data_IF_959545243522
#
_entry.id   IF_959545243522
#
_cell.length_a   1.000
_cell.length_b   1.000
_cell.length_c   1.000
_cell.angle_alpha   90.00
_cell.angle_beta   90.00
_cell.angle_gamma   90.00
#
_symmetry.space_group_name_H-M   'P 1'
#
loop_
_entity.id
_entity.type
_entity.pdbx_description
1 polymer ?
#
# COMPACT_ATOMS: atom_id res chain seq x y z
N UNK A 1 31.51 -0.50 -0.67
CA UNK A 1 30.53 -0.28 -0.13
C UNK A 1 29.58 -2.04 -0.34
N UNK A 2 29.24 -2.67 0.72
CA UNK A 2 28.15 -3.59 0.73
C UNK A 2 26.93 -3.06 0.35
N UNK A 3 25.96 -3.89 -0.65
CA UNK A 3 24.89 -3.49 -1.47
C UNK A 3 24.05 -4.72 -0.96
N UNK A 4 22.57 -3.89 -1.15
CA UNK A 4 21.43 -5.45 -0.85
C UNK A 4 20.59 -4.68 -2.40
N UNK A 5 20.53 -5.81 -3.03
CA UNK A 5 19.28 -5.62 -3.93
C UNK A 5 18.17 -6.42 -3.92
N UNK A 6 16.73 -5.95 -4.03
CA UNK A 6 15.71 -6.38 -3.68
C UNK A 6 15.16 -6.94 -5.09
N UNK A 7 15.29 -7.61 -5.07
CA UNK A 7 14.76 -8.59 -6.64
C UNK A 7 13.19 -9.15 -6.40
N UNK A 8 12.68 -9.60 -7.54
CA UNK A 8 11.28 -10.37 -7.52
C UNK A 8 10.74 -10.57 -9.03
N UNK A 9 9.61 -11.72 -9.18
CA UNK A 9 9.19 -11.64 -10.57
C UNK A 9 8.94 -9.78 -11.04
N UNK A 10 9.51 -9.74 -12.25
CA UNK A 10 9.77 -8.80 -12.84
C UNK A 10 7.88 -8.52 -13.98
N UNK A 11 7.24 -10.12 -14.25
CA UNK A 11 5.89 -9.61 -14.83
C UNK A 11 5.48 -9.16 -13.50
N UNK A 12 5.45 -9.62 -12.27
CA UNK A 12 4.34 -9.16 -11.51
C UNK A 12 4.11 -7.78 -11.31
N UNK A 13 5.72 -7.20 -11.43
CA UNK A 13 5.36 -5.48 -11.66
C UNK A 13 4.63 -4.83 -12.38
N UNK A 14 4.45 -5.52 -13.56
CA UNK A 14 3.60 -4.58 -14.91
C UNK A 14 2.12 -4.52 -14.36
N UNK A 15 1.35 -5.19 -13.06
CA UNK A 15 0.05 -5.00 -13.02
C UNK A 15 -0.67 -3.89 -12.13
N UNK A 16 0.93 -3.12 -11.37
CA UNK A 16 1.13 -1.59 -11.24
C UNK A 16 0.70 -0.54 -11.47
N UNK A 17 0.92 -0.95 -13.16
CA UNK A 17 1.04 0.12 -14.03
C UNK A 17 -0.41 0.01 -14.68
N UNK A 18 -1.35 -0.95 -14.00
CA UNK A 18 -2.51 -0.75 -14.35
C UNK A 18 -3.60 0.93 -13.29
N UNK A 19 -3.28 0.78 -12.96
CA UNK A 19 -3.41 1.67 -11.50
C UNK A 19 -3.65 3.41 -12.35
N UNK A 20 -4.65 3.96 -12.31
CA UNK A 20 -4.93 5.57 -12.80
C UNK A 20 -3.91 6.31 -11.90
N UNK A 21 -2.90 6.37 -12.52
CA UNK A 21 -1.49 7.31 -11.19
C UNK A 21 -1.91 8.90 -11.46
N UNK A 22 -2.06 9.18 -12.63
CA UNK A 22 -2.60 10.48 -12.58
C UNK A 22 -4.01 10.64 -12.18
N UNK A 23 -4.89 10.09 -11.72
CA UNK A 23 -6.75 10.40 -11.09
C UNK A 23 -6.12 10.24 -9.57
N UNK A 24 -5.46 8.93 -9.31
CA UNK A 24 -5.09 8.83 -8.00
C UNK A 24 -4.61 9.79 -7.53
N UNK A 25 -3.55 11.02 -8.46
CA UNK A 25 -2.57 12.18 -7.61
C UNK A 25 -3.39 12.60 -7.55
N UNK A 26 -4.22 13.77 -8.54
CA UNK A 26 -5.51 14.10 -8.81
C UNK A 26 -6.22 14.33 -7.39
N UNK A 27 -6.64 13.15 -7.13
CA UNK A 27 -7.50 12.65 -6.08
C UNK A 27 -6.55 12.78 -4.89
N UNK A 28 -5.47 12.59 -4.54
CA UNK A 28 -4.88 12.58 -3.36
C UNK A 28 -4.40 14.36 -2.85
N UNK A 29 -4.78 15.08 -4.00
CA UNK A 29 -4.18 16.61 -4.01
C UNK A 29 -5.07 17.06 -2.79
N UNK A 30 -6.11 16.61 -3.88
CA UNK A 30 -7.53 17.43 -3.06
C UNK A 30 -8.52 16.46 -2.03
N UNK A 31 -7.61 15.56 -1.12
CA UNK A 31 -8.08 14.64 -0.40
C UNK A 31 -8.10 15.47 1.17
N UNK A 32 -9.35 15.70 1.63
CA UNK A 32 -9.55 16.05 2.91
C UNK A 32 -9.44 14.75 3.95
N UNK A 33 -8.63 15.38 4.60
CA UNK A 33 -7.72 14.55 6.02
C UNK A 33 -8.38 14.92 7.41
N UNK A 34 -8.99 15.93 7.70
CA UNK A 34 -9.32 16.68 8.52
C UNK A 34 -11.08 16.57 8.71
N UNK A 35 -12.02 16.32 9.35
CA UNK A 35 -13.38 15.49 9.48
C UNK A 35 -14.10 15.51 10.69
N UNK A 36 -15.18 15.34 10.81
CA UNK A 36 -15.75 15.27 12.23
C UNK A 36 -16.91 14.15 12.11
N UNK A 37 -17.82 13.73 13.49
CA UNK A 37 -18.62 12.67 13.36
C UNK A 37 -19.50 12.88 12.35
N UNK A 38 -19.48 14.03 11.89
CA UNK A 38 -21.07 14.27 10.77
C UNK A 38 -20.72 13.80 9.62
N UNK A 39 -19.12 13.85 9.38
CA UNK A 39 -18.78 13.67 8.13
C UNK A 39 -19.11 11.88 7.22
N UNK A 40 -19.29 11.70 5.55
CA UNK A 40 -19.76 10.76 5.38
C UNK A 40 -18.62 10.02 4.67
N UNK A 41 -17.95 9.10 5.45
CA UNK A 41 -16.55 8.34 4.72
C UNK A 41 -16.79 7.85 3.92
N UNK A 42 -17.54 7.91 2.79
CA UNK A 42 -18.22 7.06 1.23
C UNK A 42 -16.75 8.32 0.52
N UNK A 43 -17.01 9.35 0.70
CA UNK A 43 -16.08 10.31 0.22
C UNK A 43 -14.54 9.87 -0.11
N UNK A 44 -14.11 9.21 1.05
CA UNK A 44 -12.67 8.18 1.08
C UNK A 44 -12.83 7.19 -0.52
N UNK A 45 -13.76 7.13 -1.13
CA UNK A 45 -14.00 5.69 -2.32
C UNK A 45 -13.14 6.32 -3.70
N UNK A 46 -12.69 7.86 -3.70
CA UNK A 46 -12.05 8.49 -4.68
C UNK A 46 -10.58 8.17 -4.46
N UNK A 47 -9.97 7.44 -3.70
CA UNK A 47 -8.88 6.76 -3.11
C UNK A 47 -9.15 5.54 -3.15
N UNK A 48 -9.55 4.85 -2.15
CA UNK A 48 -10.22 3.44 -1.85
C UNK A 48 -10.92 2.33 -3.41
N UNK A 49 -11.60 3.45 -4.14
CA UNK A 49 -11.85 2.33 -5.15
C UNK A 49 -11.62 2.86 -6.67
N UNK A 50 -10.03 3.43 -6.68
CA UNK A 50 -9.77 3.76 -7.99
C UNK A 50 -9.27 1.96 -8.21
N UNK A 51 -10.42 2.13 -9.28
CA UNK A 51 -10.57 1.08 -10.05
C UNK A 51 -9.26 0.62 -11.05
N UNK A 52 -8.51 -0.99 -10.92
CA UNK A 52 -7.56 -1.03 -12.49
C UNK A 52 -8.40 -0.79 -13.61
N UNK A 53 -8.20 0.12 -14.35
CA UNK A 53 -8.83 -0.49 -15.92
C UNK A 53 -8.12 -1.77 -16.57
N UNK A 54 -8.75 -2.37 -17.42
CA UNK A 54 -8.68 -3.54 -18.23
C UNK A 54 -6.31 -3.28 -18.49
N UNK A 55 -5.77 -4.14 -17.87
CA UNK A 55 -4.36 -3.75 -18.42
C UNK A 55 -4.37 -3.29 -19.62
N UNK A 56 -4.04 -2.70 -20.43
CA UNK A 56 -3.17 -2.02 -21.75
C UNK A 56 -1.88 -2.16 -21.83
N UNK A 57 -0.99 -3.23 -22.37
CA UNK A 57 0.25 -2.92 -22.31
C UNK A 57 0.81 -1.76 -23.50
N UNK A 58 1.40 -0.58 -22.86
CA UNK A 58 2.25 0.16 -24.31
C UNK A 58 3.13 -0.53 -24.73
N UNK A 59 2.72 0.38 -25.92
CA UNK A 59 3.68 -0.29 -27.05
C UNK A 59 5.04 -0.47 -26.88
N UNK A 60 5.59 0.42 -26.12
CA UNK A 60 7.14 0.41 -25.44
C UNK A 60 7.70 0.25 -24.33
N UNK A 61 7.97 -0.36 -23.78
CA UNK A 61 8.48 -0.65 -22.07
C UNK A 61 9.75 -0.07 -21.91
N UNK A 62 10.57 0.69 -23.39
CA UNK A 62 11.93 1.52 -23.05
C UNK A 62 11.83 1.86 -21.85
N UNK A 63 10.58 3.06 -21.27
CA UNK A 63 10.79 3.53 -20.04
C UNK A 63 10.88 3.17 -18.37
N UNK A 64 11.13 1.51 -18.98
CA UNK A 64 11.37 0.91 -17.49
C UNK A 64 13.06 0.80 -17.52
N UNK A 65 13.81 1.27 -18.03
CA UNK A 65 14.93 1.23 -18.07
C UNK A 65 15.53 2.51 -17.69
N UNK A 66 14.78 3.53 -17.04
CA UNK A 66 15.03 4.37 -16.07
C UNK A 66 14.66 4.52 -14.59
N UNK A 67 13.82 3.28 -14.43
CA UNK A 67 12.57 3.52 -13.46
C UNK A 67 13.23 1.95 -12.79
N UNK A 68 12.38 0.91 -13.22
CA UNK A 68 12.47 -0.76 -12.47
C UNK A 68 13.82 -1.76 -13.13
N UNK A 69 13.45 -1.15 -14.39
CA UNK A 69 14.34 -1.95 -14.94
C UNK A 69 15.87 -1.69 -15.13
N UNK A 70 16.29 -1.52 -14.13
CA UNK A 70 17.86 -1.63 -13.66
C UNK A 70 18.91 -2.09 -12.94
N UNK A 71 18.64 -3.41 -12.62
CA UNK A 71 19.50 -4.17 -11.57
C UNK A 71 20.76 -4.21 -12.69
N UNK A 72 21.36 -4.40 -13.69
CA UNK A 72 22.25 -5.10 -13.93
C UNK A 72 23.10 -3.60 -14.68
N UNK A 73 22.24 -2.72 -14.97
CA UNK A 73 22.92 -1.43 -15.00
C UNK A 73 23.72 -1.22 -13.45
N UNK A 74 22.93 -0.68 -12.30
CA UNK A 74 23.06 -0.93 -11.49
C UNK A 74 24.36 -1.43 -10.90
N UNK A 75 24.31 -2.58 -10.79
CA UNK A 75 25.51 -3.75 -10.43
C UNK A 75 26.78 -2.97 -10.79
N UNK A 76 26.88 -2.84 -12.63
CA UNK A 76 27.54 -2.63 -13.46
C UNK A 76 28.01 -1.20 -12.84
N UNK A 77 27.31 0.10 -12.72
CA UNK A 77 27.89 1.34 -12.42
C UNK A 77 28.18 1.57 -11.23
N UNK A 78 27.59 0.72 -10.05
CA UNK A 78 28.03 0.91 -8.64
C UNK A 78 29.37 -0.12 -8.24
N UNK A 79 29.30 -1.21 -8.79
CA UNK A 79 30.42 -2.52 -8.42
C UNK A 79 30.32 -2.26 -6.78
N UNK A 80 29.64 -2.77 -6.36
CA UNK A 80 29.79 -3.32 -5.17
C UNK A 80 30.34 -4.30 -4.56
N UNK A 81 31.42 -4.39 -3.47
CA UNK A 81 32.33 -5.57 -3.61
C UNK A 81 31.52 -6.48 -2.62
N UNK A 82 30.40 -6.43 -2.17
CA UNK A 82 29.26 -7.12 -1.44
C UNK A 82 27.88 -6.94 -1.81
N UNK A 83 27.32 -7.77 -2.33
CA UNK A 83 25.99 -7.39 -2.73
C UNK A 83 25.41 -8.95 -2.42
N UNK A 84 23.82 -8.69 -1.58
CA UNK A 84 23.23 -9.61 -1.14
C UNK A 84 21.93 -9.38 -1.84
N UNK A 85 21.30 -10.32 -2.41
CA UNK A 85 20.21 -10.91 -2.90
C UNK A 85 19.08 -10.89 -1.94
N UNK A 86 18.02 -10.11 -1.89
CA UNK A 86 16.63 -10.58 -1.11
C UNK A 86 15.22 -10.70 -1.92
N UNK A 87 15.08 -12.16 -2.53
CA UNK A 87 13.66 -12.26 -2.56
C UNK A 87 12.60 -11.34 -2.16
N UNK A 88 12.07 -11.12 -2.59
CA UNK A 88 10.46 -10.00 -2.31
C UNK A 88 9.60 -10.69 -1.54
N UNK A 89 9.58 -12.01 -1.48
CA UNK A 89 8.59 -13.21 -0.38
C UNK A 89 9.06 -13.59 0.87
N UNK A 90 10.77 -12.74 0.56
CA UNK A 90 11.62 -12.77 1.84
C UNK A 90 10.92 -11.85 2.95
N UNK A 91 10.51 -10.43 2.08
CA UNK A 91 10.32 -8.94 3.32
C UNK A 91 8.91 -9.40 3.36
N UNK A 92 7.93 -10.39 3.17
CA UNK A 92 6.42 -11.11 3.44
C UNK A 92 6.36 -10.73 4.57
N UNK A 93 5.23 -10.03 5.36
CA UNK A 93 4.53 -9.93 6.43
C UNK A 93 4.83 -11.20 7.82
N UNK A 94 5.11 -12.66 6.95
CA UNK A 94 5.34 -13.44 7.92
C UNK A 94 7.41 -14.36 8.40
N UNK A 95 7.85 -13.10 7.18
CA UNK A 95 9.45 -13.38 6.75
C UNK A 95 10.64 -12.53 7.40
N UNK A 96 9.68 -10.55 7.21
CA UNK A 96 10.29 -9.62 7.04
C UNK A 96 11.04 -9.34 8.42
N UNK A 97 10.54 -9.72 10.16
CA UNK A 97 11.48 -9.62 10.78
C UNK A 97 12.44 -10.64 11.15
N UNK A 98 12.44 -11.73 10.61
CA UNK A 98 13.48 -12.84 10.68
C UNK A 98 14.43 -12.52 9.52
N UNK A 99 14.14 -11.90 8.69
CA UNK A 99 14.66 -11.45 7.23
C UNK A 99 15.37 -10.10 7.80
N UNK A 100 15.18 -9.33 7.97
CA UNK A 100 15.59 -7.64 8.45
C UNK A 100 16.61 -8.15 9.77
N UNK A 101 16.54 -8.95 10.10
CA UNK A 101 17.56 -9.86 11.63
C UNK A 101 18.45 -10.27 11.20
N UNK A 102 17.92 -11.20 10.31
CA UNK A 102 19.50 -11.51 9.55
C UNK A 102 20.50 -10.12 8.67
N UNK A 103 19.52 -9.50 8.07
CA UNK A 103 20.31 -8.10 7.12
C UNK A 103 20.90 -7.46 8.34
N UNK A 104 20.46 -7.50 9.40
CA UNK A 104 21.36 -6.31 10.94
C UNK A 104 22.45 -6.73 10.91
N UNK A 105 22.65 -8.51 10.90
CA UNK A 105 23.86 -8.83 11.21
C UNK A 105 25.41 -8.86 10.19
N UNK A 106 24.50 -8.87 9.29
CA UNK A 106 25.73 -8.13 7.54
C UNK A 106 25.84 -6.87 7.21
N UNK A 107 24.99 -6.41 7.45
CA UNK A 107 25.20 -4.62 7.39
C UNK A 107 25.48 -4.08 8.23
N UNK A 108 25.12 -4.63 9.87
CA UNK A 108 25.59 -3.57 11.23
C UNK A 108 24.15 -2.48 11.29
N UNK A 109 23.47 -2.39 10.94
CA UNK A 109 22.34 -1.25 11.28
C UNK A 109 21.64 -2.37 12.75
N UNK A 110 20.72 -1.24 13.76
CA UNK A 110 20.38 -1.90 14.80
C UNK A 110 19.27 -3.11 14.66
N UNK A 111 19.57 -4.04 15.06
CA UNK A 111 18.26 -5.39 14.60
C UNK A 111 16.94 -5.02 15.47
N UNK A 112 15.96 -5.77 14.05
CA UNK A 112 14.49 -5.52 14.75
C UNK A 112 14.31 -6.54 16.82
N UNK A 113 13.63 -5.39 17.43
CA UNK A 113 12.76 -5.85 18.50
C UNK A 113 11.74 -6.57 18.48
N UNK A 114 12.23 -7.72 19.39
CA UNK A 114 10.38 -8.23 19.46
C UNK A 114 9.14 -7.47 19.73
N UNK A 115 9.74 -6.28 20.67
CA UNK A 115 8.14 -5.41 20.95
C UNK A 115 8.06 -4.80 19.59
N UNK A 116 8.32 -4.72 18.95
CA UNK A 116 7.89 -3.57 17.34
C UNK A 116 7.69 -5.17 16.35
N UNK A 117 7.89 -6.04 16.65
CA UNK A 117 7.47 -7.35 15.84
C UNK A 117 6.30 -7.06 14.88
N UNK A 118 5.15 -6.22 15.08
CA UNK A 118 4.08 -6.19 14.47
C UNK A 118 4.12 -5.13 13.68
N UNK A 119 5.00 -4.16 13.37
CA UNK A 119 5.58 -3.46 12.75
C UNK A 119 5.99 -3.57 10.92
N UNK A 120 7.03 -4.80 11.64
CA UNK A 120 7.36 -5.97 10.44
C UNK A 120 6.03 -6.46 9.77
N UNK A 121 5.44 -7.41 10.49
CA UNK A 121 4.34 -8.19 10.24
C UNK A 121 3.14 -7.06 9.59
N UNK A 122 3.21 -6.39 9.36
CA UNK A 122 2.16 -4.95 9.07
C UNK A 122 2.29 -4.96 7.62
N UNK A 123 1.14 -5.15 6.76
CA UNK A 123 0.79 -4.48 5.70
C UNK A 123 0.72 -3.79 4.78
N UNK A 124 1.77 -2.86 5.36
CA UNK A 124 1.85 -1.13 4.84
C UNK A 124 0.99 -0.86 3.24
N UNK A 125 1.74 -1.69 2.48
CA UNK A 125 0.57 -0.99 1.51
C UNK A 125 -0.28 -2.57 1.25
N UNK A 126 -1.35 -2.19 1.82
CA UNK A 126 -2.72 -2.77 1.78
C UNK A 126 -3.41 -1.88 0.71
N UNK A 127 -3.72 -2.13 -0.92
CA UNK A 127 -3.71 -1.49 -1.73
C UNK A 127 -3.56 0.15 -1.54
N UNK A 128 -4.98 0.73 -1.62
CA UNK A 128 -4.76 2.16 -1.74
C UNK A 128 -4.66 3.29 -0.51
N UNK A 129 -4.85 2.23 0.57
CA UNK A 129 -5.30 2.80 2.36
C UNK A 129 -3.94 3.62 2.39
N UNK A 130 -2.98 3.01 1.60
CA UNK A 130 -1.80 3.94 2.25
C UNK A 130 -1.99 5.69 1.87
N UNK A 131 -2.68 6.14 0.58
CA UNK A 131 -3.34 6.74 0.16
C UNK A 131 -3.88 8.01 0.90
N UNK A 132 -4.47 7.36 2.04
CA UNK A 132 -5.34 8.39 2.78
C UNK A 132 -4.79 8.94 3.85
N UNK A 133 -3.55 8.64 3.80
CA UNK A 133 -2.63 9.69 5.15
C UNK A 133 -0.93 9.53 4.71
N UNK A 134 -0.71 9.43 3.57
CA UNK A 134 0.46 9.77 2.65
C UNK A 134 1.01 11.09 3.10
N UNK A 135 0.19 12.23 3.39
CA UNK A 135 1.29 13.73 3.14
C UNK A 135 1.05 13.69 4.51
N UNK A 136 -0.41 13.70 4.80
CA UNK A 136 -0.38 14.02 6.58
C UNK A 136 -1.39 12.91 7.51
N UNK A 137 -1.59 12.27 8.45
CA UNK A 137 -2.41 11.76 9.62
C UNK A 137 -3.97 12.12 9.05
N UNK A 138 -4.34 11.00 8.82
CA UNK A 138 -5.86 11.17 8.38
C UNK A 138 -6.79 11.30 10.24
N UNK A 139 -7.31 12.65 9.93
CA UNK A 139 -7.74 12.83 11.73
C UNK A 139 -9.23 13.46 11.76
N UNK A 140 -9.76 12.50 12.77
CA UNK A 140 -10.98 12.86 13.29
C UNK A 140 -11.05 13.74 14.17
N UNK A 141 -12.12 15.07 13.98
CA UNK A 141 -11.95 15.84 14.77
C UNK A 141 -13.12 15.56 15.63
N UNK A 142 -13.27 14.93 17.10
CA UNK A 142 -14.66 14.75 18.19
C UNK A 142 -15.22 16.23 18.55
N UNK A 143 -16.54 16.74 18.52
CA UNK A 143 -16.96 17.98 19.23
C UNK A 143 -18.53 16.99 19.75
N UNK A 144 -18.35 17.85 20.28
CA UNK A 144 -20.56 17.50 20.94
C UNK A 144 -20.94 18.19 19.74
N UNK A 145 -20.75 19.05 19.12
CA UNK A 145 -21.59 19.79 18.14
C UNK A 145 -22.05 19.12 17.27
N UNK A 146 -20.94 17.99 16.93
CA UNK A 146 -21.22 17.36 15.50
C UNK A 146 -22.53 15.86 16.36
N UNK A 147 -22.99 15.94 17.57
CA UNK A 147 -23.63 14.65 17.75
C UNK A 147 -25.22 14.77 16.83
N UNK A 148 -25.59 16.03 17.06
CA UNK A 148 -27.19 16.14 16.51
C UNK A 148 -27.14 15.58 15.22
N UNK A 149 -25.95 15.92 13.81
CA UNK A 149 -25.42 15.53 12.49
C UNK A 149 -24.44 14.39 12.46
N UNK A 150 -24.11 13.92 13.61
CA UNK A 150 -24.47 12.38 13.49
C UNK A 150 -24.03 11.42 12.16
N UNK A 151 -23.12 11.06 11.26
CA UNK A 151 -23.12 10.27 9.99
C UNK A 151 -23.41 8.77 10.68
N UNK A 152 -24.31 8.09 9.93
CA UNK A 152 -24.02 6.90 10.49
C UNK A 152 -24.67 6.16 9.05
N UNK A 153 -24.23 4.94 8.83
CA UNK A 153 -24.87 4.16 7.06
C UNK A 153 -26.07 4.45 6.93
N UNK A 154 -26.89 4.11 8.20
CA UNK A 154 -28.17 3.18 8.40
C UNK A 154 -29.50 4.96 8.86
N UNK A 155 -28.33 6.30 9.19
CA UNK A 155 -29.63 7.67 8.92
C UNK A 155 -30.11 7.99 7.69
N UNK A 156 -31.39 8.60 7.54
CA UNK A 156 -31.75 8.85 6.48
C UNK A 156 -31.50 10.43 6.33
N UNK A 157 -30.83 10.85 7.11
CA UNK A 157 -30.65 12.12 7.28
C UNK A 157 -30.14 12.60 6.69
N UNK A 158 -29.77 13.31 5.01
CA UNK A 158 -29.01 13.93 4.18
C UNK A 158 -27.86 14.96 5.06
N UNK A 159 -26.39 14.16 4.81
CA UNK A 159 -25.51 14.73 4.71
C UNK A 159 -25.37 16.37 4.59
N UNK A 160 -24.32 16.64 5.92
CA UNK A 160 -23.90 17.80 5.78
C UNK A 160 -22.80 18.18 5.03
N UNK A 161 -22.82 18.21 3.63
CA UNK A 161 -21.69 18.83 2.74
C UNK A 161 -21.18 19.87 3.23
N UNK A 162 -21.61 20.52 4.40
CA UNK A 162 -20.95 22.23 5.13
C UNK A 162 -20.06 21.64 5.86
N UNK A 163 -19.19 21.25 5.46
CA UNK A 163 -18.13 20.98 6.08
C UNK A 163 -17.13 22.41 6.89
N UNK A 164 -18.15 23.63 6.16
CA UNK A 164 -17.28 24.98 6.98
C UNK A 164 -16.49 25.10 8.23
N UNK A 165 -16.76 24.67 9.37
CA UNK A 165 -16.86 24.95 10.56
C UNK A 165 -16.19 23.55 11.47
N UNK A 166 -14.97 22.90 11.14
CA UNK A 166 -14.41 22.14 11.99
C UNK A 166 -13.76 23.31 12.80
N UNK A 167 -14.45 22.81 14.22
CA UNK A 167 -14.07 23.36 15.45
C UNK A 167 -12.66 22.95 15.95
N UNK A 168 -11.37 22.88 15.22
CA UNK A 168 -10.18 22.53 15.80
C UNK A 168 -9.11 22.59 17.22
N UNK A 169 -9.93 23.73 17.71
CA UNK A 169 -9.65 24.23 19.19
C UNK A 169 -10.27 23.29 20.22
N UNK A 170 -11.54 23.14 20.02
CA UNK A 170 -12.57 22.62 21.36
C UNK A 170 -12.49 20.78 20.77
N UNK A 171 -11.94 20.49 20.05
CA UNK A 171 -12.04 18.99 19.10
C UNK A 171 -11.35 18.03 19.79
N UNK A 172 -11.37 17.21 20.45
CA UNK A 172 -10.56 15.80 20.61
C UNK A 172 -10.23 15.26 19.19
N UNK A 173 -8.98 14.70 18.93
CA UNK A 173 -8.53 14.91 17.85
C UNK A 173 -8.13 13.05 17.87
N UNK A 174 -8.74 12.52 16.82
CA UNK A 174 -7.97 11.07 16.51
C UNK A 174 -7.38 10.90 15.25
N UNK A 175 -6.56 10.33 15.61
CA UNK A 175 -5.86 10.28 14.26
C UNK A 175 -5.28 8.44 13.91
N UNK A 176 -5.82 8.07 12.60
CA UNK A 176 -5.40 7.04 11.79
C UNK A 176 -4.38 7.04 11.16
N UNK A 177 -3.54 6.35 11.20
CA UNK A 177 -2.38 5.69 10.69
C UNK A 177 -1.92 4.54 10.75
N UNK A 178 -0.44 4.47 9.84
CA UNK A 178 0.46 3.29 10.37
C UNK A 178 0.45 2.86 11.62
N UNK A 179 1.17 1.54 11.86
CA UNK A 179 1.45 1.03 13.15
C UNK A 179 2.77 2.04 13.28
N UNK A 180 3.38 2.74 14.00
CA UNK A 180 4.70 3.70 14.51
C UNK A 180 4.17 4.40 16.01
N UNK A 181 5.43 3.78 16.55
CA UNK A 181 5.24 4.15 17.89
C UNK A 181 5.44 5.95 17.84
N UNK A 182 4.96 6.74 18.68
CA UNK A 182 4.38 7.96 18.76
C UNK A 182 4.58 8.45 20.45
N UNK A 183 5.85 9.13 20.66
CA UNK A 183 5.59 9.42 22.41
C UNK A 183 4.62 10.21 22.37
N UNK A 184 3.86 10.02 24.06
CA UNK A 184 3.01 10.89 24.44
C UNK A 184 1.55 10.65 23.80
N UNK A 185 0.89 9.11 22.37
CA UNK A 185 0.10 8.69 22.24
C UNK A 185 0.04 7.63 22.81
N UNK A 186 -1.39 6.96 22.49
CA UNK A 186 -1.80 5.61 23.09
C UNK A 186 -2.68 5.25 21.61
N UNK A 187 -2.31 4.42 21.43
CA UNK A 187 -3.37 3.12 20.32
C UNK A 187 -4.49 2.82 20.77
N UNK A 188 -5.68 3.73 20.60
CA UNK A 188 -6.96 3.05 21.49
C UNK A 188 -7.75 2.39 20.35
N UNK A 189 -6.99 1.37 19.24
CA UNK A 189 -7.92 0.44 18.23
C UNK A 189 -8.06 -0.14 18.86
N UNK A 190 -7.81 -0.83 20.04
CA UNK A 190 -8.74 -2.15 21.51
C UNK A 190 -10.11 -1.87 21.79
N UNK A 191 -10.21 -0.52 21.26
CA UNK A 191 -11.86 -0.35 21.91
C UNK A 191 -12.91 0.01 20.50
N UNK A 192 -12.05 -0.54 19.13
CA UNK A 192 -12.95 -0.86 18.08
C UNK A 192 -13.02 -2.29 17.48
N UNK A 193 -14.04 -2.26 16.88
CA UNK A 193 -13.85 -3.84 16.12
C UNK A 193 -13.29 -3.70 14.77
N UNK A 194 -13.13 -5.02 13.96
CA UNK A 194 -12.75 -5.29 12.87
C UNK A 194 -11.44 -5.66 12.57
N UNK A 195 -10.64 -6.52 11.67
CA UNK A 195 -10.09 -7.00 11.47
C UNK A 195 -8.30 -5.89 11.08
N UNK A 196 -9.43 -5.02 10.52
CA UNK A 196 -8.11 -3.47 10.07
C UNK A 196 -7.29 -3.04 11.08
N UNK A 197 -7.52 -3.22 12.15
CA UNK A 197 -6.43 -3.18 13.59
C UNK A 197 -5.21 -3.27 13.58
N UNK A 198 -5.10 -4.44 12.76
CA UNK A 198 -3.55 -5.21 12.04
C UNK A 198 -2.75 -4.27 11.42
N UNK A 199 -3.65 -3.33 10.68
CA UNK A 199 -2.94 -2.28 9.11
C UNK A 199 -3.27 -1.46 9.58
N UNK A 200 -3.76 -0.79 10.72
CA UNK A 200 -3.81 0.72 10.90
C UNK A 200 -3.87 1.00 12.47
N UNK A 201 -3.23 2.12 13.04
CA UNK A 201 -3.28 2.30 14.70
C UNK A 201 -4.50 3.59 14.44
N UNK A 202 -5.10 3.34 15.78
CA UNK A 202 -5.71 5.15 16.21
C UNK A 202 -5.18 5.52 17.13
N UNK A 203 -4.51 6.58 17.09
CA UNK A 203 -4.17 6.95 17.83
C UNK A 203 -4.85 8.54 18.46
N UNK A 204 -4.67 8.97 20.21
CA UNK A 204 -4.82 9.61 20.66
C UNK A 204 -4.20 10.41 21.51
N UNK A 205 -4.09 11.77 21.85
CA UNK A 205 -3.14 11.81 23.30
C UNK A 205 -3.66 11.16 24.75
N UNK A 206 -2.59 10.57 25.46
CA UNK A 206 -3.25 9.98 26.58
C UNK A 206 -4.31 11.07 27.05
N UNK A 207 -4.03 11.94 27.84
CA UNK A 207 -4.32 13.13 28.53
C UNK A 207 -6.06 13.80 27.76
N UNK A 208 -6.30 13.58 26.48
CA UNK A 208 -7.21 14.00 25.90
C UNK A 208 -8.38 12.83 25.88
N UNK A 209 -7.33 11.53 25.46
CA UNK A 209 -8.61 10.30 25.80
C UNK A 209 -8.70 9.60 27.05
N UNK A 210 -8.25 10.17 28.10
CA UNK A 210 -8.48 10.11 29.26
C UNK A 210 -10.28 10.79 29.40
N UNK A 211 -9.79 12.41 29.02
CA UNK A 211 -10.84 13.48 28.92
C UNK A 211 -12.36 12.89 27.97
N UNK A 212 -12.15 12.52 26.31
CA UNK A 212 -12.94 12.12 26.19
C UNK A 212 -13.51 10.65 26.48
N UNK A 213 -13.25 9.74 27.46
CA UNK A 213 -14.07 9.03 28.26
C UNK A 213 -14.64 9.33 29.44
N UNK A 214 -14.24 10.49 29.83
CA UNK A 214 -15.37 10.93 31.20
C UNK A 214 -16.40 11.58 30.34
N UNK A 215 -16.54 11.94 28.83
CA UNK A 215 -17.70 12.32 28.23
C UNK A 215 -18.72 11.03 27.64
N UNK A 216 -19.22 10.32 28.26
CA UNK A 216 -19.73 8.95 27.86
C UNK A 216 -20.78 9.05 26.71
N UNK A 217 -21.69 9.89 26.80
CA UNK A 217 -22.08 10.48 25.44
C UNK A 217 -21.43 10.25 23.87
N UNK A 218 -20.51 11.37 24.27
CA UNK A 218 -19.69 11.50 22.98
C UNK A 218 -18.70 10.63 22.50
N UNK A 219 -18.34 9.83 23.86
CA UNK A 219 -17.67 8.55 23.44
C UNK A 219 -18.46 7.06 22.85
N UNK A 220 -19.42 6.65 23.32
CA UNK A 220 -20.38 6.14 22.54
C UNK A 220 -20.90 6.15 20.96
N UNK A 221 -21.10 7.45 20.94
CA UNK A 221 -21.22 8.20 19.67
C UNK A 221 -19.64 7.88 18.86
N UNK A 222 -18.81 8.03 19.56
CA UNK A 222 -17.61 7.96 18.51
C UNK A 222 -16.86 6.61 18.65
N UNK A 223 -17.40 5.72 19.54
CA UNK A 223 -17.40 4.47 19.19
C UNK A 223 -17.88 3.87 17.71
N UNK A 224 -19.00 4.24 17.92
CA UNK A 224 -20.06 3.59 16.47
C UNK A 224 -19.21 3.98 15.20
N UNK A 225 -19.26 6.00 15.40
CA UNK A 225 -18.80 6.57 13.79
C UNK A 225 -17.45 5.38 13.60
N UNK A 226 -16.55 5.31 14.66
CA UNK A 226 -15.11 4.89 14.12
C UNK A 226 -14.95 3.35 13.99
N UNK A 227 -16.18 2.78 14.52
CA UNK A 227 -16.50 1.17 13.95
C UNK A 227 -17.15 1.24 13.00
N UNK A 228 -17.97 1.75 12.44
CA UNK A 228 -18.63 1.62 11.36
C UNK A 228 -17.97 2.21 10.02
N UNK A 229 -16.97 3.33 10.67
CA UNK A 229 -15.85 3.95 9.50
C UNK A 229 -14.94 2.61 8.95
N UNK A 230 -14.15 2.03 10.25
CA UNK A 230 -13.02 0.75 10.33
C UNK A 230 -13.44 -0.59 9.13
N UNK A 231 -14.88 -0.73 9.69
CA UNK A 231 -15.62 -1.69 9.19
C UNK A 231 -15.73 -1.62 7.63
N UNK A 232 -15.79 0.01 7.19
CA UNK A 232 -16.47 0.55 5.76
C UNK A 232 -14.95 0.17 5.22
N UNK A 233 -13.84 0.76 5.35
CA UNK A 233 -12.46 0.50 4.99
C UNK A 233 -12.10 -0.62 4.87
N UNK A 234 -12.07 -1.62 5.37
CA UNK A 234 -12.24 -3.07 5.65
C UNK A 234 -12.65 -3.92 4.17
N UNK A 235 -14.27 -3.31 4.26
CA UNK A 235 -14.57 -3.72 3.02
C UNK A 235 -14.52 -3.40 1.80
N UNK A 236 -14.27 -2.46 1.51
CA UNK A 236 -13.48 -1.70 0.83
C UNK A 236 -12.30 -2.11 0.41
N UNK A 237 -11.54 -2.29 1.39
CA UNK A 237 -10.22 -2.39 0.49
C UNK A 237 -10.35 -3.96 0.31
N UNK A 238 -11.25 -5.32 0.73
CA UNK A 238 -11.33 -6.31 -0.10
C UNK A 238 -11.84 -6.33 -1.11
N UNK A 239 -12.96 -5.05 -1.46
CA UNK A 239 -13.29 -4.94 -2.39
C UNK A 239 -12.10 -5.17 -4.26
N UNK A 240 -12.13 -3.93 -3.61
CA UNK A 240 -10.87 -3.63 -4.07
C UNK A 240 -9.90 -4.43 -4.65
N UNK A 241 -9.29 -5.11 -3.69
CA UNK A 241 -8.04 -6.77 -3.71
C UNK A 241 -8.63 -7.36 -5.14
N UNK A 242 -9.67 -7.90 -5.30
CA UNK A 242 -10.22 -8.44 -5.80
C UNK A 242 -11.10 -7.91 -7.18
N UNK A 243 -10.97 -6.74 -7.40
CA UNK A 243 -11.06 -5.84 -8.70
C UNK A 243 -9.44 -5.48 -9.24
N UNK A 244 -8.95 -5.84 -8.32
CA UNK A 244 -7.27 -5.46 -9.11
C UNK A 244 -7.04 -6.38 -10.23
N UNK A 245 -6.28 -5.65 -11.20
CA UNK A 245 -5.69 -6.63 -12.39
C UNK A 245 -4.82 -7.59 -11.41
N UNK A 246 -4.66 -8.66 -12.12
CA UNK A 246 -3.90 -10.02 -12.28
C UNK A 246 -2.52 -10.27 -12.73
N UNK A 247 -1.58 -10.77 -12.55
CA UNK A 247 -0.37 -10.77 -13.00
C UNK A 247 -0.86 -11.89 -14.42
N UNK A 248 -2.07 -12.90 -14.63
CA UNK A 248 -2.32 -13.31 -15.51
C UNK A 248 -3.15 -12.55 -16.06
N UNK A 249 -4.01 -11.21 -15.90
CA UNK A 249 -4.52 -10.76 -16.77
C UNK A 249 -3.55 -9.46 -17.77
N UNK A 250 -2.66 -9.15 -16.85
CA UNK A 250 -1.26 -8.91 -17.43
C UNK A 250 -0.82 -9.75 -18.86
N UNK A 251 -0.31 -11.12 -18.64
CA UNK A 251 0.06 -11.82 -19.75
C UNK A 251 -0.94 -12.31 -20.58
N UNK A 252 -1.95 -11.78 -20.68
CA UNK A 252 -3.10 -12.19 -21.46
C UNK A 252 -2.87 -11.00 -22.15
N UNK A 253 -2.94 -9.96 -21.93
CA UNK A 253 -2.91 -8.89 -22.68
C UNK A 253 -1.74 -8.79 -23.58
N UNK A 254 -0.66 -8.88 -22.65
CA UNK A 254 0.80 -8.91 -23.80
C UNK A 254 0.77 -10.48 -24.78
N UNK A 255 0.07 -11.15 -24.37
CA UNK A 255 0.07 -12.10 -25.37
C UNK A 255 -0.56 -11.84 -26.87
N UNK A 256 -1.47 -10.93 -26.78
CA UNK A 256 -2.06 -10.25 -27.63
C UNK A 256 -1.75 -9.22 -28.58
N UNK A 257 -0.61 -8.34 -27.72
CA UNK A 257 -0.18 -7.48 -28.44
C UNK A 257 1.96 -7.91 -28.61
N UNK A 258 2.37 -8.30 -29.63
CA UNK A 258 3.32 -9.24 -30.14
C UNK A 258 4.23 -7.47 -30.10
N UNK A 259 4.32 -6.55 -29.91
CA UNK A 259 4.85 -4.79 -29.95
C UNK A 259 5.32 -5.03 -29.01
N UNK A 260 4.60 -5.00 -27.96
CA UNK A 260 4.37 -4.54 -26.48
C UNK A 260 5.45 -5.86 -25.94
N UNK A 261 5.24 -7.33 -26.26
CA UNK A 261 6.15 -8.37 -25.98
C UNK A 261 7.49 -8.63 -26.32
N UNK A 262 7.60 -8.34 -27.52
CA UNK A 262 9.41 -7.53 -28.24
C UNK A 262 9.96 -6.39 -27.38
N UNK A 263 8.99 -5.47 -27.10
CA UNK A 263 9.57 -4.34 -26.40
C UNK A 263 9.89 -4.80 -24.79
N UNK A 264 9.08 -5.24 -24.07
CA UNK A 264 9.16 -6.02 -22.62
C UNK A 264 10.69 -6.72 -22.79
N UNK A 265 10.87 -7.70 -23.45
CA UNK A 265 12.05 -8.52 -23.80
C UNK A 265 13.16 -7.81 -23.96
N UNK A 266 13.64 -6.82 -24.93
CA UNK A 266 14.15 -6.19 -24.80
C UNK A 266 14.98 -5.43 -23.86
N UNK A 267 14.26 -4.65 -22.86
CA UNK A 267 14.13 -4.59 -21.85
C UNK A 267 14.56 -5.25 -20.65
N UNK A 268 14.18 -6.30 -20.39
CA UNK A 268 14.52 -7.43 -19.39
C UNK A 268 15.50 -8.47 -19.95
N UNK A 269 15.51 -8.80 -20.88
CA UNK A 269 16.84 -9.59 -20.91
C UNK A 269 17.79 -9.18 -20.75
N UNK A 270 18.50 -7.83 -20.99
CA UNK A 270 20.15 -7.37 -20.68
C UNK A 270 19.93 -7.67 -19.42
N UNK A 271 18.79 -6.64 -18.41
CA UNK A 271 18.84 -6.18 -17.03
C UNK A 271 18.54 -7.41 -16.10
N UNK A 272 18.22 -8.57 -16.49
CA UNK A 272 18.13 -9.73 -15.96
C UNK A 272 19.70 -10.69 -15.92
N UNK A 273 20.41 -10.39 -16.50
CA UNK A 273 21.60 -10.81 -17.45
C UNK A 273 22.67 -11.41 -15.53
N UNK A 274 22.72 -10.46 -14.96
CA UNK A 274 23.10 -10.34 -13.36
C UNK A 274 22.99 -11.52 -12.93
N UNK A 275 21.48 -11.21 -12.53
CA UNK A 275 20.87 -12.30 -11.02
C UNK A 275 20.59 -13.46 -12.02
N UNK A 276 20.60 -13.77 -13.11
CA UNK A 276 20.40 -14.76 -13.36
C UNK A 276 21.75 -15.91 -13.82
N UNK A 277 22.89 -15.33 -13.44
CA UNK A 277 24.01 -15.45 -13.06
C UNK A 277 24.28 -15.62 -11.21
N UNK A 278 24.07 -14.92 -10.89
CA UNK A 278 24.54 -15.32 -9.26
C UNK A 278 23.40 -16.20 -8.72
N UNK A 279 22.53 -15.61 -8.66
CA UNK A 279 20.96 -16.36 -8.32
C UNK A 279 20.05 -16.50 -9.18
N UNK A 280 20.65 -18.10 -10.19
CA UNK A 280 19.58 -18.82 -10.64
C UNK A 280 18.42 -19.13 -10.57
N UNK A 281 18.52 -19.69 -8.92
CA UNK A 281 17.51 -20.19 -7.85
C UNK A 281 16.51 -19.01 -7.42
N UNK A 282 16.65 -17.49 -7.64
CA UNK A 282 15.81 -16.89 -7.14
C UNK A 282 14.51 -16.73 -8.02
N UNK A 283 15.42 -16.62 -9.91
CA UNK A 283 14.82 -16.17 -11.08
C UNK A 283 14.18 -18.14 -11.44
N UNK A 284 14.05 -18.94 -11.09
CA UNK A 284 13.63 -20.19 -11.13
C UNK A 284 12.33 -20.43 -10.39
N UNK A 285 11.96 -19.44 -9.14
CA UNK A 285 11.22 -19.16 -8.36
C UNK A 285 10.10 -18.17 -9.24
N UNK A 286 10.83 -17.72 -10.09
CA UNK A 286 9.46 -16.89 -10.91
C UNK A 286 8.35 -16.98 -11.70
N UNK A 287 7.38 -17.55 -11.56
CA UNK A 287 5.98 -17.98 -12.01
C UNK A 287 5.94 -17.46 -13.14
N UNK A 288 5.75 -15.99 -13.25
CA UNK A 288 5.01 -15.49 -14.40
C UNK A 288 6.21 -15.28 -15.38
N UNK A 289 7.41 -14.59 -14.98
CA UNK A 289 8.93 -14.45 -15.78
C UNK A 289 8.92 -16.14 -16.75
N UNK A 290 8.41 -16.84 -16.05
CA UNK A 290 8.65 -18.10 -17.01
C UNK A 290 7.92 -18.55 -17.86
N UNK A 291 6.67 -18.20 -18.00
CA UNK A 291 5.33 -17.74 -18.69
C UNK A 291 5.85 -17.27 -19.67
N UNK A 292 6.34 -15.94 -19.56
CA UNK A 292 6.80 -14.57 -20.67
C UNK A 292 7.17 -15.29 -21.50
N UNK A 293 8.46 -16.13 -20.65
CA UNK A 293 9.71 -16.54 -21.88
C UNK A 293 9.03 -17.81 -22.78
N UNK A 294 7.93 -18.45 -22.42
CA UNK A 294 7.39 -19.50 -23.03
C UNK A 294 6.66 -18.81 -24.17
N UNK A 295 6.10 -17.56 -23.93
CA UNK A 295 5.34 -16.76 -24.78
C UNK A 295 6.41 -16.22 -26.09
N UNK A 296 7.41 -15.32 -25.72
CA UNK A 296 8.70 -14.67 -26.10
C UNK A 296 8.90 -15.89 -27.14
N UNK A 297 8.98 -17.30 -27.00
CA UNK A 297 9.48 -18.42 -27.86
C UNK A 297 8.83 -18.80 -28.73
N UNK A 298 7.38 -18.62 -28.27
CA UNK A 298 5.92 -19.09 -29.17
C UNK A 298 5.84 -17.99 -30.46
N UNK A 299 6.28 -16.74 -29.79
CA UNK A 299 6.27 -15.29 -31.14
C UNK A 299 7.32 -15.40 -32.03
N UNK A 300 7.94 -16.16 -31.60
CA UNK A 300 9.57 -15.69 -32.69
C UNK A 300 9.69 -17.38 -33.58
N UNK A 301 8.99 -18.52 -33.15
CA UNK A 301 8.71 -19.39 -34.22
C UNK A 301 7.80 -19.13 -35.10
N UNK A 302 6.41 -18.01 -35.27
CA UNK A 302 5.43 -18.10 -36.06
C UNK A 302 5.80 -16.84 -36.99
N UNK A 303 7.24 -16.44 -36.65
CA UNK A 303 7.82 -15.18 -37.59
C UNK A 303 8.68 -16.21 -38.68
N UNK A 304 8.85 -17.65 -38.93
CA UNK A 304 9.52 -18.05 -39.57
C UNK A 304 8.76 -18.73 -40.41
#
# INVERSE_FOLDING_TARGET
MPALMLVRDPIENLKHGALPCRELLENIKDLQRVFTLSFDYHYFNKILRLRGREYEPPLSFLGLKTQTAIWDSLVNALKPKDLVYVDMQEISKERAFETLTKLSQHFGFNAPQEKDRKIYEAKHFNGNLFFLWSNQPLTLCVNRKDLPYKYSKNSKKKNNENFSNVDLQNSFKIYFIFPEKIEGYVDIAQHFEGEIRSQICVYMREAEFNALCEDVELWNATKEYVNEFLEYLETELKLAQNERVTTEQVLEALSKNQASLQSLESVLEPELKHIKKHRPDIVESWKYYKEFQKMCKKSLKNKK
#
